data_IF_628424517208
#
_entry.id   IF_628424517208
#
_cell.length_a   1.000
_cell.length_b   1.000
_cell.length_c   1.000
_cell.angle_alpha   90.00
_cell.angle_beta   90.00
_cell.angle_gamma   90.00
#
_symmetry.space_group_name_H-M   'P 1'
#
loop_
_entity.id
_entity.type
_entity.pdbx_description
1 polymer ?
#
# COMPACT_ATOMS: atom_id res chain seq x y z
N UNK A 1 3.81 8.99 10.36
CA UNK A 1 2.32 9.10 10.98
C UNK A 1 1.51 8.09 11.32
N UNK A 2 1.17 7.46 9.91
CA UNK A 2 0.74 6.13 10.30
C UNK A 2 1.03 4.98 11.42
N UNK A 3 2.46 5.18 11.45
CA UNK A 3 2.71 4.24 12.52
C UNK A 3 2.00 5.22 14.21
N UNK A 4 2.87 5.93 14.05
CA UNK A 4 2.01 7.20 15.30
C UNK A 4 0.75 6.71 15.53
N UNK A 5 0.17 6.61 14.56
CA UNK A 5 -1.87 6.63 14.97
C UNK A 5 -2.01 5.10 15.11
N UNK A 6 -1.03 3.99 14.14
CA UNK A 6 -0.90 2.50 15.00
C UNK A 6 -0.95 2.17 16.21
N UNK A 7 0.45 3.12 16.83
CA UNK A 7 1.01 2.89 18.21
C UNK A 7 -0.27 3.14 18.96
N UNK A 8 -0.66 4.36 18.84
CA UNK A 8 -1.84 5.17 19.92
C UNK A 8 -3.12 4.20 20.34
N UNK A 9 -3.37 3.84 19.07
CA UNK A 9 -4.78 2.86 18.95
C UNK A 9 -4.36 1.93 19.38
N UNK A 10 -3.26 0.83 19.52
CA UNK A 10 -3.14 -0.48 19.89
C UNK A 10 -2.61 0.07 21.59
N UNK A 11 -2.50 1.03 22.01
CA UNK A 11 -2.09 1.00 23.25
C UNK A 11 -3.17 1.42 23.71
N UNK A 12 -4.49 2.13 23.51
CA UNK A 12 -5.35 2.29 23.69
C UNK A 12 -6.96 1.99 23.51
N UNK A 13 -6.87 0.84 22.56
CA UNK A 13 -7.97 0.05 22.39
C UNK A 13 -7.41 -1.35 22.11
N UNK A 14 -7.74 -2.42 22.45
CA UNK A 14 -7.31 -4.03 22.28
C UNK A 14 -7.59 -4.22 21.04
N UNK A 15 -6.32 -3.75 20.30
CA UNK A 15 -6.35 -4.16 18.78
C UNK A 15 -5.62 -5.67 18.73
N UNK A 16 -5.95 -6.57 18.48
CA UNK A 16 -5.25 -7.72 18.11
C UNK A 16 -4.43 -7.78 16.44
N UNK A 17 -3.33 -8.42 16.46
CA UNK A 17 -2.53 -8.75 15.24
C UNK A 17 -3.30 -9.39 13.92
N UNK A 18 -4.01 -9.86 14.63
CA UNK A 18 -5.34 -10.36 13.75
C UNK A 18 -6.24 -8.97 12.62
N UNK A 19 -6.50 -8.14 13.61
CA UNK A 19 -7.44 -7.10 12.99
C UNK A 19 -6.76 -6.46 11.86
N UNK A 20 -7.66 -6.03 11.32
CA UNK A 20 -7.30 -5.06 9.57
C UNK A 20 -7.14 -3.92 9.53
N UNK A 21 -6.32 -3.32 9.48
CA UNK A 21 -6.02 -1.80 9.29
C UNK A 21 -6.20 -1.58 8.38
N UNK A 22 -6.86 -0.51 7.92
CA UNK A 22 -7.13 0.13 6.33
C UNK A 22 -7.15 1.68 6.64
N UNK A 23 -6.04 1.75 5.25
CA UNK A 23 -5.47 3.30 5.48
C UNK A 23 -6.03 3.71 4.10
N UNK A 24 -6.35 5.26 4.15
CA UNK A 24 -6.90 5.78 2.68
C UNK A 24 -6.24 6.80 2.97
N UNK A 25 -6.23 7.20 1.44
CA UNK A 25 -5.71 8.97 1.18
C UNK A 25 -6.68 9.81 1.20
N UNK A 26 -6.58 11.01 2.14
CA UNK A 26 -8.26 11.73 1.90
C UNK A 26 -8.31 12.38 0.40
N UNK A 27 -6.57 12.76 -0.14
CA UNK A 27 -6.83 13.37 -1.16
C UNK A 27 -7.28 12.34 -2.60
N UNK A 28 -8.03 11.18 -2.11
CA UNK A 28 -8.50 10.79 -3.19
C UNK A 28 -10.12 10.00 -3.35
N UNK A 29 -10.59 11.28 -3.61
CA UNK A 29 -12.24 11.05 -3.47
C UNK A 29 -12.31 9.98 -4.30
N UNK A 30 -13.86 9.57 -4.22
CA UNK A 30 -14.54 8.46 -5.26
C UNK A 30 -14.66 7.01 -5.10
N UNK A 31 -14.09 7.22 -3.75
CA UNK A 31 -14.18 5.88 -3.34
C UNK A 31 -15.82 5.33 -3.06
N UNK A 32 -16.24 4.54 -3.56
CA UNK A 32 -17.75 4.42 -3.37
C UNK A 32 -18.02 2.95 -2.72
N UNK A 33 -19.15 2.82 -2.44
CA UNK A 33 -19.69 1.52 -1.74
C UNK A 33 -19.15 0.12 -1.89
N UNK A 34 -19.39 0.15 -3.43
CA UNK A 34 -19.56 -0.73 -3.71
C UNK A 34 -18.07 -1.40 -3.97
N UNK A 35 -17.01 0.12 -4.39
CA UNK A 35 -15.57 -0.30 -4.53
C UNK A 35 -15.24 -1.27 -3.24
N UNK A 36 -15.68 -0.40 -2.35
CA UNK A 36 -15.32 -0.53 -0.87
C UNK A 36 -15.53 -1.84 -0.59
N UNK A 37 -16.93 -2.62 -0.66
CA UNK A 37 -17.00 -4.11 -0.40
C UNK A 37 -16.57 -4.68 -1.01
N UNK A 38 -16.18 -4.78 -2.76
CA UNK A 38 -14.95 -5.43 -3.21
C UNK A 38 -14.20 -5.80 -2.45
N UNK A 39 -13.29 -4.26 -2.49
CA UNK A 39 -11.97 -4.41 -1.65
C UNK A 39 -11.87 -5.69 -0.27
N UNK A 40 -12.95 -5.03 0.34
CA UNK A 40 -13.04 -6.00 1.77
C UNK A 40 -13.31 -7.42 1.32
N UNK A 41 -14.42 -7.50 0.41
CA UNK A 41 -14.82 -9.29 0.17
C UNK A 41 -13.30 -9.72 -0.63
N UNK A 42 -12.76 -9.44 -0.82
CA UNK A 42 -11.19 -9.85 -2.07
C UNK A 42 -9.96 -10.42 -1.00
N UNK A 43 -10.23 -9.59 0.35
CA UNK A 43 -9.22 -9.49 0.83
C UNK A 43 -9.48 -10.02 2.37
N UNK A 44 -10.75 -10.47 2.83
CA UNK A 44 -11.11 -10.80 3.73
C UNK A 44 -10.47 -12.18 4.20
N UNK A 45 -10.32 -13.10 3.42
CA UNK A 45 -9.42 -14.27 2.97
C UNK A 45 -8.28 -14.15 3.26
N UNK A 46 -7.44 -13.40 2.82
CA UNK A 46 -5.88 -12.76 2.25
C UNK A 46 -5.07 -13.01 3.75
N UNK A 47 -3.75 -13.65 4.22
CA UNK A 47 -3.14 -13.81 4.77
C UNK A 47 -2.15 -12.21 5.25
N UNK A 48 -2.04 -11.29 4.44
CA UNK A 48 -1.32 -10.25 4.61
C UNK A 48 -2.15 -9.21 4.59
N UNK A 49 -3.32 -9.04 3.02
CA UNK A 49 -4.03 -7.51 3.11
C UNK A 49 -3.69 -7.32 1.15
N UNK A 50 -3.79 -6.00 1.01
CA UNK A 50 -3.62 -5.72 -0.16
C UNK A 50 -4.02 -3.98 -0.64
N UNK A 51 -3.90 -4.05 -1.83
CA UNK A 51 -4.03 -2.34 -2.16
C UNK A 51 -4.86 -2.19 -3.51
N UNK A 52 -5.89 -1.43 -3.25
CA UNK A 52 -6.40 -0.83 -4.96
C UNK A 52 -5.32 -0.25 -6.09
N UNK A 53 -5.40 -1.00 -7.01
CA UNK A 53 -4.52 -0.13 -8.25
C UNK A 53 -4.99 -0.49 -9.91
N UNK A 54 -4.20 0.06 -10.52
CA UNK A 54 -4.83 -0.17 -11.59
C UNK A 54 -3.83 -0.76 -12.18
N UNK A 55 -3.95 -1.68 -13.52
CA UNK A 55 -3.00 -1.68 -14.68
C UNK A 55 -2.40 -0.45 -14.97
N UNK A 56 -1.06 -0.54 -15.58
CA UNK A 56 -0.91 0.80 -16.23
C UNK A 56 -1.32 1.11 -18.07
N UNK A 57 -1.97 1.63 -18.08
CA UNK A 57 -2.64 1.82 -19.54
C UNK A 57 -2.06 2.83 -20.85
N UNK A 58 -1.43 3.84 -20.16
CA UNK A 58 -0.53 4.34 -20.71
C UNK A 58 0.92 3.97 -20.94
N UNK A 59 1.65 4.25 -22.30
CA UNK A 59 3.19 4.49 -22.11
C UNK A 59 4.12 5.20 -21.56
N UNK A 60 4.82 4.21 -20.93
CA UNK A 60 5.65 4.96 -20.12
C UNK A 60 7.43 5.36 -20.59
N UNK A 61 7.78 6.79 -20.43
CA UNK A 61 8.69 7.07 -20.82
C UNK A 61 9.50 7.64 -19.92
N UNK A 62 11.16 6.83 -19.92
CA UNK A 62 12.11 6.84 -18.58
C UNK A 62 12.93 8.33 -19.06
N UNK A 63 12.68 9.16 -18.35
CA UNK A 63 13.58 10.74 -18.87
C UNK A 63 14.92 10.56 -18.59
N UNK A 64 16.04 11.56 -19.32
CA UNK A 64 17.27 11.65 -18.67
C UNK A 64 17.22 13.10 -17.86
N UNK A 65 18.44 13.26 -17.68
CA UNK A 65 18.60 14.93 -16.50
C UNK A 65 18.04 15.64 -17.44
N UNK A 66 17.46 15.96 -18.54
CA UNK A 66 17.28 17.12 -19.31
C UNK A 66 16.19 17.00 -19.76
N UNK A 67 15.08 16.20 -19.35
CA UNK A 67 13.89 15.88 -19.59
C UNK A 67 13.76 15.32 -21.00
N UNK A 68 14.38 14.59 -21.54
CA UNK A 68 14.33 13.91 -23.09
C UNK A 68 13.89 12.59 -22.65
N UNK A 69 13.34 11.82 -23.76
CA UNK A 69 12.94 10.33 -23.12
C UNK A 69 13.96 9.52 -23.64
N UNK A 70 14.52 9.46 -22.44
CA UNK A 70 15.92 7.72 -22.71
C UNK A 70 15.24 6.59 -22.82
N UNK A 71 14.19 6.24 -22.70
CA UNK A 71 13.92 4.55 -23.00
C UNK A 71 12.33 4.95 -22.95
N UNK A 72 11.77 3.37 -23.41
CA UNK A 72 10.01 3.05 -23.22
C UNK A 72 10.25 2.29 -22.15
N UNK A 73 9.28 2.19 -20.91
CA UNK A 73 9.68 1.30 -19.77
C UNK A 73 8.32 0.29 -20.11
N UNK A 74 8.91 -1.02 -20.54
CA UNK A 74 7.80 -2.03 -20.53
C UNK A 74 6.30 -1.98 -19.67
N UNK A 75 5.37 -1.64 -19.67
CA UNK A 75 4.40 -1.41 -19.08
C UNK A 75 3.75 -3.36 -18.69
N UNK A 76 4.32 -4.20 -18.76
CA UNK A 76 3.60 -5.27 -18.50
C UNK A 76 3.72 -5.66 -17.58
N UNK A 77 2.37 -5.94 -16.43
CA UNK A 77 3.14 -6.56 -15.32
C UNK A 77 2.96 -5.14 -14.19
N UNK A 78 2.76 -3.92 -15.02
CA UNK A 78 3.07 -2.75 -14.05
C UNK A 78 1.63 -2.21 -13.47
N UNK A 79 1.43 -1.91 -12.23
CA UNK A 79 0.45 -1.30 -11.41
C UNK A 79 0.56 0.36 -11.11
N UNK A 80 -0.45 0.69 -11.17
CA UNK A 80 -0.81 2.02 -10.60
C UNK A 80 -1.27 1.68 -8.78
N UNK A 81 -0.63 1.98 -8.12
CA UNK A 81 -0.77 1.79 -6.86
C UNK A 81 -2.41 2.66 -6.57
N UNK A 82 -2.94 2.65 -5.99
CA UNK A 82 -4.09 3.48 -5.33
C UNK A 82 -4.08 3.58 -3.70
N UNK A 83 -5.24 3.95 -3.00
CA UNK A 83 -5.82 3.96 -1.50
C UNK A 83 -7.61 3.48 -1.88
N UNK A 84 -7.84 2.98 -0.88
CA UNK A 84 -7.58 2.04 0.38
C UNK A 84 -6.16 1.22 0.14
N UNK A 85 -5.84 0.94 1.01
CA UNK A 85 -4.86 -0.41 1.48
C UNK A 85 -5.50 -1.02 3.00
N UNK A 86 -4.85 -2.09 2.74
CA UNK A 86 -5.51 -2.76 4.00
C UNK A 86 -4.85 -3.87 4.42
N UNK A 87 -4.36 -3.78 5.67
CA UNK A 87 -3.46 -5.30 6.19
C UNK A 87 -3.72 -5.39 7.59
N UNK A 88 -3.12 -6.87 7.67
CA UNK A 88 -3.41 -7.47 8.71
C UNK A 88 -2.29 -6.19 10.11
N UNK A 89 -3.15 -6.03 10.97
CA UNK A 89 -2.55 -5.16 12.13
C UNK A 89 -1.06 -5.08 12.32
N UNK A 90 -0.96 -6.88 12.58
CA UNK A 90 0.70 -6.71 13.33
C UNK A 90 1.40 -6.74 12.18
N UNK A 91 1.07 -7.53 10.84
CA UNK A 91 2.53 -6.93 9.79
C UNK A 91 2.91 -5.97 9.23
N UNK A 92 1.99 -5.05 9.35
CA UNK A 92 1.61 -3.78 9.32
C UNK A 92 2.36 -2.67 10.23
N UNK A 93 2.42 -3.04 11.38
CA UNK A 93 2.80 -2.95 12.51
C UNK A 93 4.36 -3.13 12.33
N UNK A 94 4.46 -4.44 12.47
CA UNK A 94 5.99 -5.01 11.91
C UNK A 94 7.04 -4.02 10.86
N UNK A 95 6.33 -4.29 9.51
CA UNK A 95 6.94 -3.63 8.45
C UNK A 95 7.30 -2.09 9.04
N UNK A 96 6.26 -1.17 9.68
CA UNK A 96 6.40 -0.14 9.61
C UNK A 96 7.86 0.40 10.80
N UNK A 97 7.64 -0.50 12.02
CA UNK A 97 8.32 -0.66 13.14
C UNK A 97 9.97 -1.20 12.72
N UNK A 98 9.65 -1.91 12.00
CA UNK A 98 11.19 -2.78 11.49
C UNK A 98 12.21 -2.06 10.76
N UNK A 99 11.19 -1.39 9.74
CA UNK A 99 12.11 -0.36 9.02
C UNK A 99 12.47 0.96 9.76
N UNK A 100 11.85 1.65 10.39
CA UNK A 100 12.16 2.89 10.98
C UNK A 100 13.14 3.17 12.08
N UNK A 101 13.29 1.57 12.48
CA UNK A 101 14.89 1.49 12.87
C UNK A 101 15.95 1.79 12.70
N UNK A 102 16.22 1.93 11.04
CA UNK A 102 17.38 1.74 10.21
C UNK A 102 18.04 3.02 9.73
N UNK A 103 18.46 3.59 10.26
CA UNK A 103 18.35 5.77 9.93
C UNK A 103 18.84 5.45 8.66
N UNK A 104 19.39 4.08 7.70
CA UNK A 104 20.15 4.66 6.47
C UNK A 104 19.13 4.54 5.43
N UNK A 105 17.59 3.94 6.01
CA UNK A 105 16.77 3.56 5.05
C UNK A 105 15.80 4.76 4.37
N UNK A 106 15.97 4.86 3.06
CA UNK A 106 14.66 5.65 2.47
C UNK A 106 13.64 5.33 3.02
N UNK A 107 12.52 6.65 3.09
CA UNK A 107 11.24 6.59 3.49
C UNK A 107 10.68 5.89 1.78
N UNK A 108 9.62 5.04 2.71
CA UNK A 108 8.75 4.40 1.93
C UNK A 108 7.64 5.59 1.56
N UNK A 109 6.91 5.05 0.17
CA UNK A 109 5.72 5.82 -0.85
C UNK A 109 4.84 5.39 0.07
N UNK A 110 4.49 4.15 0.34
CA UNK A 110 3.50 3.84 0.50
C UNK A 110 3.47 2.54 1.49
N UNK A 111 2.67 2.15 2.63
CA UNK A 111 2.71 1.29 3.32
C UNK A 111 3.19 -0.17 2.86
N UNK A 112 2.68 -0.22 1.44
CA UNK A 112 2.93 -1.82 0.82
C UNK A 112 3.82 -1.55 0.44
N UNK A 113 4.70 -1.00 0.61
CA UNK A 113 6.32 -0.95 0.13
C UNK A 113 7.01 -1.16 1.19
N UNK A 114 6.70 -0.94 2.35
CA UNK A 114 7.00 -1.02 3.51
C UNK A 114 6.28 -2.80 4.24
N UNK A 115 5.90 -3.27 3.55
CA UNK A 115 5.52 -4.76 3.49
C UNK A 115 5.89 -5.61 2.86
N UNK A 116 6.25 -5.03 1.56
CA UNK A 116 7.11 -5.48 0.84
C UNK A 116 8.68 -6.02 0.95
N UNK A 117 8.97 -4.92 1.71
CA UNK A 117 10.60 -4.88 2.13
C UNK A 117 10.54 -5.95 3.05
N UNK A 118 9.55 -6.85 3.66
CA UNK A 118 9.41 -7.53 4.63
C UNK A 118 9.47 -9.33 4.06
N UNK A 119 9.75 -8.90 2.71
CA UNK A 119 9.40 -9.95 1.98
C UNK A 119 7.69 -10.92 1.93
N UNK A 120 6.49 -10.05 2.08
CA UNK A 120 5.62 -10.40 1.89
C UNK A 120 5.04 -9.86 0.60
N UNK A 121 3.97 -10.06 0.01
CA UNK A 121 3.15 -9.73 -1.08
C UNK A 121 2.28 -9.66 -1.48
N UNK A 122 1.93 -8.24 -1.03
CA UNK A 122 0.18 -7.75 -1.01
C UNK A 122 -0.56 -8.23 -2.18
N UNK A 123 -1.58 -7.92 -2.12
CA UNK A 123 -2.79 -8.37 -3.52
C UNK A 123 -3.13 -7.25 -3.62
N UNK A 124 -2.74 -7.30 -4.85
CA UNK A 124 -3.75 -6.32 -6.57
C UNK A 124 -4.84 -6.37 -6.13
N UNK A 125 -5.77 -5.29 -5.99
CA UNK A 125 -7.01 -5.10 -6.33
C UNK A 125 -7.04 -4.34 -7.02
N UNK A 126 -8.14 -4.75 -8.44
CA UNK A 126 -8.17 -3.86 -9.55
C UNK A 126 -9.40 -2.86 -9.10
N UNK A 127 -9.47 -1.56 -9.03
CA UNK A 127 -9.95 -0.42 -8.83
C UNK A 127 -10.81 -0.34 -10.42
N UNK A 128 -11.24 0.98 -9.79
CA UNK A 128 -11.69 1.95 -11.01
C UNK A 128 -11.25 3.17 -11.57
#
# INVERSE_FOLDING_TARGET
>A
TVLNTLQAVCENQQIADDDWVLVHDAARPGLTNALLDHFLDTLEHDAVGGLLALPVADTLKQADSINRSEKTIPRNGLWQAQTPQMFKCGVLKDALQGNNGAASRPAFTDEAEAIEALGFSPKLVQGE
#
